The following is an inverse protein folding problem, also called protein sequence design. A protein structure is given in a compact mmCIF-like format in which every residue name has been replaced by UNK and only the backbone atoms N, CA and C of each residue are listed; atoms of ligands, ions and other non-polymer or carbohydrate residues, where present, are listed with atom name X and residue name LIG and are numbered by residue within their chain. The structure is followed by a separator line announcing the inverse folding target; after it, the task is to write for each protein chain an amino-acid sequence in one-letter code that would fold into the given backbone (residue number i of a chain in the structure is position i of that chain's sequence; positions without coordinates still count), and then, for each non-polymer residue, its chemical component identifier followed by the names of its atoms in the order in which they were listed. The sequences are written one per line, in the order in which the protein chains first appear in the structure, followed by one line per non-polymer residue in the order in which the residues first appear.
data_IF_046240149598
#
_entry.id   IF_046240149598
#
_cell.length_a   1.000
_cell.length_b   1.000
_cell.length_c   1.000
_cell.angle_alpha   90.00
_cell.angle_beta   90.00
_cell.angle_gamma   90.00
#
_symmetry.space_group_name_H-M   'P 1'
#
loop_
_entity.id
_entity.type
_entity.pdbx_description
1 polymer ?
#
# COMPACT_ATOMS: atom_id res chain seq x y z
N UNK A 1 -14.69 -35.13 -11.93
CA UNK A 1 -14.85 -34.48 -10.81
C UNK A 1 -14.11 -35.58 -9.90
N UNK A 2 -12.74 -34.76 -9.34
CA UNK A 2 -11.49 -35.44 -8.94
C UNK A 2 -11.72 -35.12 -7.31
N UNK A 3 -11.04 -36.48 -6.97
CA UNK A 3 -11.60 -36.71 -5.28
C UNK A 3 -11.06 -35.54 -4.36
N UNK A 4 -10.18 -34.41 -4.81
CA UNK A 4 -9.59 -33.50 -4.02
C UNK A 4 -11.14 -32.27 -4.05
N UNK A 5 -11.96 -32.22 -5.13
CA UNK A 5 -12.97 -31.41 -4.94
C UNK A 5 -13.80 -31.91 -4.04
N UNK A 6 -14.19 -32.91 -3.34
CA UNK A 6 -14.84 -33.50 -2.38
C UNK A 6 -14.69 -33.03 -1.11
N UNK A 7 -13.24 -33.28 -0.82
CA UNK A 7 -12.89 -33.08 0.80
C UNK A 7 -13.39 -31.94 1.11
N UNK A 8 -14.00 -31.23 1.15
CA UNK A 8 -14.49 -30.10 2.02
C UNK A 8 -15.63 -30.24 2.63
N UNK A 9 -16.12 -30.61 3.82
CA UNK A 9 -18.05 -30.99 3.64
C UNK A 9 -18.45 -29.86 3.08
N UNK A 10 -18.38 -28.72 2.55
CA UNK A 10 -19.21 -27.65 1.90
C UNK A 10 -19.42 -27.89 1.13
N UNK A 11 -20.93 -28.07 0.14
CA UNK A 11 -21.22 -27.99 -1.03
C UNK A 11 -20.04 -27.15 -2.50
N UNK A 12 -19.68 -27.74 -3.27
CA UNK A 12 -18.84 -26.77 -3.98
C UNK A 12 -20.06 -25.34 -4.63
N UNK A 13 -20.70 -25.57 -4.57
CA UNK A 13 -22.09 -24.41 -5.49
C UNK A 13 -21.94 -23.12 -4.22
N UNK A 14 -21.92 -23.79 -3.00
CA UNK A 14 -21.62 -22.46 -1.97
C UNK A 14 -20.65 -21.76 -1.57
N UNK A 15 -19.50 -22.42 -1.84
CA UNK A 15 -18.12 -21.70 -2.43
C UNK A 15 -17.88 -21.17 -3.14
N UNK A 16 -18.73 -21.50 -4.35
CA UNK A 16 -18.30 -20.69 -5.34
C UNK A 16 -19.43 -19.29 -5.23
N UNK A 17 -20.44 -19.41 -4.55
CA UNK A 17 -21.17 -18.24 -4.06
C UNK A 17 -20.81 -16.92 -3.35
N UNK A 18 -19.97 -17.81 -2.24
CA UNK A 18 -19.60 -17.05 -1.09
C UNK A 18 -18.37 -16.22 -1.63
N UNK A 19 -17.34 -16.80 -2.59
CA UNK A 19 -15.99 -16.13 -3.38
C UNK A 19 -17.13 -14.97 -4.18
N UNK A 20 -18.07 -15.05 -4.93
CA UNK A 20 -18.56 -14.45 -6.28
C UNK A 20 -18.81 -13.12 -5.39
N UNK A 21 -19.45 -13.52 -4.14
CA UNK A 21 -20.24 -12.37 -2.90
C UNK A 21 -18.86 -11.76 -1.45
N UNK A 22 -17.77 -12.17 -2.14
CA UNK A 22 -16.73 -11.84 -1.30
C UNK A 22 -16.56 -12.12 0.13
N UNK A 23 -17.51 -13.27 0.48
CA UNK A 23 -17.83 -13.61 2.17
C UNK A 23 -16.64 -14.93 2.55
N UNK A 24 -16.17 -15.08 1.75
CA UNK A 24 -14.90 -16.11 2.03
C UNK A 24 -13.87 -15.72 2.62
N UNK A 25 -13.37 -15.93 3.94
CA UNK A 25 -12.18 -14.96 4.77
C UNK A 25 -10.72 -15.50 3.60
N UNK A 26 -9.67 -14.34 3.77
CA UNK A 26 -8.70 -13.98 2.98
C UNK A 26 -7.90 -15.68 2.88
N UNK A 27 -7.92 -16.37 3.74
CA UNK A 27 -7.07 -17.69 3.53
C UNK A 27 -7.68 -18.58 2.98
N UNK A 28 -9.23 -18.87 2.85
CA UNK A 28 -9.69 -19.88 2.13
C UNK A 28 -10.19 -19.19 0.85
N UNK A 29 -10.26 -17.82 0.47
CA UNK A 29 -10.12 -17.29 -1.01
C UNK A 29 -9.05 -17.72 -1.39
N UNK A 30 -7.79 -17.41 -0.72
CA UNK A 30 -6.21 -17.95 -1.56
C UNK A 30 -6.59 -19.35 -1.96
N UNK A 31 -7.00 -20.19 -0.62
CA UNK A 31 -6.99 -21.87 -1.20
C UNK A 31 -7.47 -21.95 -2.62
N UNK A 32 -9.20 -21.30 -2.46
CA UNK A 32 -9.83 -21.66 -3.45
C UNK A 32 -9.43 -21.73 -4.95
N UNK A 33 -8.90 -19.82 -4.73
CA UNK A 33 -7.87 -19.43 -6.22
C UNK A 33 -7.45 -20.23 -6.55
N UNK A 34 -5.54 -21.10 -5.72
CA UNK A 34 -5.13 -21.74 -5.84
C UNK A 34 -5.65 -22.81 -6.89
N UNK A 35 -6.29 -23.65 -6.02
CA UNK A 35 -7.15 -24.30 -6.61
C UNK A 35 -7.83 -24.61 -7.70
N UNK A 36 -8.16 -23.37 -8.14
CA UNK A 36 -9.27 -23.19 -9.61
C UNK A 36 -7.96 -23.02 -10.38
N UNK A 37 -6.79 -22.67 -10.39
CA UNK A 37 -5.66 -23.08 -11.31
C UNK A 37 -5.36 -24.37 -11.47
N UNK A 38 -5.65 -24.96 -10.75
CA UNK A 38 -5.30 -26.36 -11.15
C UNK A 38 -6.29 -27.39 -11.65
N UNK A 39 -7.67 -26.75 -11.05
CA UNK A 39 -8.73 -27.80 -11.01
C UNK A 39 -9.54 -27.24 -12.15
N UNK A 40 -9.59 -27.91 -13.37
CA UNK A 40 -10.72 -27.23 -14.43
C UNK A 40 -12.31 -27.14 -14.05
N UNK A 41 -12.45 -28.17 -13.38
CA UNK A 41 -14.05 -28.45 -12.74
C UNK A 41 -14.52 -27.56 -12.00
N UNK A 42 -13.91 -26.42 -11.13
CA UNK A 42 -14.16 -25.85 -10.19
C UNK A 42 -13.66 -24.76 -10.96
N UNK A 43 -12.98 -24.10 -11.57
CA UNK A 43 -13.20 -23.39 -12.85
C UNK A 43 -14.41 -22.76 -13.49
N UNK A 44 -14.91 -23.99 -14.29
CA UNK A 44 -16.21 -24.08 -15.06
C UNK A 44 -17.34 -23.72 -13.79
N UNK A 45 -16.89 -24.17 -12.67
CA UNK A 45 -18.50 -24.06 -11.77
C UNK A 45 -18.29 -22.41 -11.26
N UNK A 46 -17.41 -21.69 -10.97
CA UNK A 46 -16.98 -20.52 -10.45
C UNK A 46 -17.74 -19.17 -11.79
N UNK A 47 -17.08 -19.78 -13.27
CA UNK A 47 -17.51 -19.11 -14.11
C UNK A 47 -18.74 -19.22 -14.29
N UNK A 48 -19.64 -20.46 -14.57
CA UNK A 48 -21.14 -20.56 -14.49
C UNK A 48 -21.71 -20.33 -13.51
N UNK A 49 -21.34 -19.86 -12.23
CA UNK A 49 -22.27 -19.15 -11.24
C UNK A 49 -21.81 -17.54 -11.94
N UNK A 50 -20.96 -17.12 -11.94
CA UNK A 50 -20.77 -15.59 -12.33
C UNK A 50 -21.59 -15.15 -13.69
N UNK A 51 -21.67 -15.97 -14.31
CA UNK A 51 -22.81 -16.45 -15.40
C UNK A 51 -24.05 -15.73 -15.26
N UNK A 52 -24.92 -16.81 -14.19
CA UNK A 52 -25.78 -16.50 -13.53
C UNK A 52 -26.44 -15.33 -12.52
N UNK A 53 -25.32 -15.02 -11.92
CA UNK A 53 -24.73 -13.60 -11.11
C UNK A 53 -25.43 -12.43 -11.82
N UNK A 54 -24.07 -12.58 -13.51
CA UNK A 54 -24.43 -11.41 -14.17
C UNK A 54 -25.72 -11.56 -14.64
N UNK A 55 -26.47 -12.46 -15.00
CA UNK A 55 -27.92 -12.64 -15.59
C UNK A 55 -28.90 -11.87 -14.43
N UNK A 56 -28.96 -12.55 -13.03
CA UNK A 56 -29.68 -11.74 -12.19
C UNK A 56 -29.70 -10.62 -12.29
N UNK A 57 -28.45 -9.80 -12.13
CA UNK A 57 -28.14 -8.29 -12.27
C UNK A 57 -28.66 -7.74 -13.44
N UNK A 58 -28.45 -8.28 -14.57
CA UNK A 58 -28.98 -7.87 -15.66
C UNK A 58 -30.49 -7.60 -15.85
N UNK A 59 -31.40 -8.32 -15.13
CA UNK A 59 -32.91 -8.47 -14.74
C UNK A 59 -33.13 -6.96 -13.71
N UNK A 60 -32.34 -7.00 -12.83
CA UNK A 60 -32.47 -6.00 -12.12
C UNK A 60 -31.93 -4.62 -12.71
N UNK A 61 -33.52 -3.36 -13.15
CA UNK A 61 -33.01 -2.10 -13.35
C UNK A 61 -32.33 -1.50 -12.25
N UNK A 62 -31.08 -1.17 -12.80
CA UNK A 62 -30.21 -0.71 -12.24
C UNK A 62 -30.98 0.96 -12.04
N UNK A 63 -31.06 1.86 -10.91
CA UNK A 63 -31.49 2.99 -10.25
C UNK A 63 -30.54 3.99 -11.17
N UNK A 64 -31.05 4.86 -11.79
CA UNK A 64 -30.53 6.15 -12.80
C UNK A 64 -29.46 7.09 -11.96
N UNK A 65 -28.25 6.72 -11.75
CA UNK A 65 -27.28 7.11 -11.10
C UNK A 65 -27.66 8.73 -11.78
N UNK A 66 -27.23 9.53 -10.23
CA UNK A 66 -27.89 11.13 -10.29
C UNK A 66 -26.26 11.63 -11.06
N UNK A 67 -27.01 12.93 -11.48
CA UNK A 67 -26.07 13.18 -12.78
C UNK A 67 -24.91 14.01 -12.19
N UNK A 68 -24.98 14.94 -11.38
CA UNK A 68 -23.67 15.20 -10.29
C UNK A 68 -23.03 13.92 -9.59
N UNK A 69 -22.91 12.45 -9.54
CA UNK A 69 -22.22 11.53 -9.29
C UNK A 69 -21.49 11.62 -10.04
N UNK A 70 -22.54 11.12 -11.42
CA UNK A 70 -21.58 10.44 -12.82
C UNK A 70 -21.02 11.50 -13.31
N UNK A 71 -20.92 12.70 -13.15
CA UNK A 71 -20.36 13.39 -13.46
C UNK A 71 -18.86 14.27 -12.07
N UNK A 72 -18.69 13.78 -11.01
CA UNK A 72 -18.09 13.45 -9.97
C UNK A 72 -16.74 12.02 -10.55
N UNK A 73 -17.38 10.80 -10.82
CA UNK A 73 -16.55 10.07 -11.20
C UNK A 73 -16.15 10.39 -12.39
N UNK A 74 -16.74 10.94 -13.58
CA UNK A 74 -15.93 11.26 -14.67
C UNK A 74 -14.62 11.79 -14.38
N UNK A 75 -15.15 12.81 -13.67
CA UNK A 75 -13.76 14.14 -13.64
C UNK A 75 -12.64 13.16 -12.96
N UNK A 76 -13.08 12.23 -11.85
CA UNK A 76 -11.95 11.55 -11.32
C UNK A 76 -11.30 10.43 -12.20
N UNK A 77 -12.06 10.10 -13.37
CA UNK A 77 -11.58 8.76 -14.14
C UNK A 77 -10.41 9.48 -15.27
N UNK A 78 -11.46 10.62 -15.44
CA UNK A 78 -10.17 11.62 -16.45
C UNK A 78 -9.15 12.43 -15.80
N UNK A 79 -8.95 12.76 -14.64
CA UNK A 79 -7.86 12.89 -14.14
C UNK A 79 -6.97 11.68 -14.11
N UNK A 80 -7.54 10.21 -13.33
CA UNK A 80 -6.38 9.54 -13.59
C UNK A 80 -5.62 8.92 -14.67
N UNK A 81 -6.56 9.10 -16.38
CA UNK A 81 -6.46 8.47 -17.54
C UNK A 81 -5.41 9.89 -18.03
N UNK A 82 -5.36 11.59 -17.75
CA UNK A 82 -4.38 11.89 -17.76
C UNK A 82 -2.93 11.68 -17.33
N UNK A 83 -3.34 11.51 -15.55
CA UNK A 83 -1.91 11.54 -14.93
C UNK A 83 -1.33 10.01 -15.27
N UNK A 84 -1.65 8.71 -16.01
CA UNK A 84 -1.07 7.99 -16.39
C UNK A 84 -0.24 7.57 -17.54
N UNK A 85 -1.49 9.00 -18.62
CA UNK A 85 -0.83 9.33 -19.91
C UNK A 85 0.41 9.99 -19.75
N UNK A 86 0.45 10.96 -18.98
CA UNK A 86 1.57 11.89 -19.12
C UNK A 86 2.86 11.23 -17.89
N UNK A 87 2.22 9.81 -17.26
CA UNK A 87 3.42 9.17 -16.09
C UNK A 87 4.05 8.12 -18.08
N UNK A 88 3.21 7.78 -18.29
CA UNK A 88 3.69 6.95 -19.77
C UNK A 88 4.40 7.69 -21.09
N UNK A 89 4.32 9.15 -21.31
CA UNK A 89 5.03 9.76 -22.10
C UNK A 89 6.82 10.26 -21.22
N UNK A 90 6.68 10.44 -20.28
CA UNK A 90 7.63 10.68 -19.73
C UNK A 90 8.78 9.44 -19.26
N UNK A 91 7.93 8.12 -19.32
CA UNK A 91 8.97 7.08 -19.11
C UNK A 91 9.22 6.60 -20.77
N UNK A 92 8.75 7.02 -21.66
CA UNK A 92 9.13 6.92 -23.45
C UNK A 92 10.13 7.75 -23.57
N UNK A 93 10.29 8.97 -22.56
CA UNK A 93 11.58 10.25 -23.25
C UNK A 93 12.64 9.55 -22.41
N UNK A 94 12.62 8.72 -21.75
CA UNK A 94 13.93 8.29 -20.97
C UNK A 94 15.01 7.60 -21.49
N UNK A 95 14.36 5.95 -22.42
CA UNK A 95 15.78 5.62 -22.74
C UNK A 95 16.56 6.40 -23.98
N UNK A 96 16.74 7.20 -24.25
CA UNK A 96 17.74 8.07 -24.96
C UNK A 96 18.93 8.62 -23.89
N UNK A 97 18.50 9.11 -22.61
CA UNK A 97 20.01 10.09 -21.95
C UNK A 97 20.48 8.63 -21.22
N UNK A 98 19.94 7.62 -21.40
CA UNK A 98 20.54 6.86 -20.47
C UNK A 98 22.08 5.75 -21.61
N UNK A 99 21.49 5.82 -22.30
CA UNK A 99 22.38 5.44 -23.61
C UNK A 99 23.39 6.44 -24.02
N UNK A 100 22.86 7.88 -23.88
CA UNK A 100 23.63 9.08 -23.94
C UNK A 100 25.02 9.10 -22.87
N UNK A 101 24.66 9.01 -21.44
CA UNK A 101 25.62 8.76 -20.49
C UNK A 101 26.11 7.24 -20.65
N UNK A 102 25.93 6.04 -20.98
CA UNK A 102 26.91 5.31 -21.34
C UNK A 102 28.48 5.42 -22.67
N UNK A 103 27.55 6.07 -23.40
CA UNK A 103 28.54 6.10 -24.36
C UNK A 103 29.51 6.77 -24.01
N UNK A 104 29.02 8.15 -23.17
CA UNK A 104 30.22 9.60 -22.31
C UNK A 104 31.17 8.77 -21.64
N UNK A 105 30.45 7.86 -20.78
CA UNK A 105 31.53 6.57 -19.67
C UNK A 105 32.45 6.48 -20.84
N UNK A 106 32.59 5.61 -22.05
CA UNK A 106 33.10 4.56 -22.45
C UNK A 106 34.23 5.75 -23.10
N UNK A 107 33.93 7.18 -23.71
CA UNK A 107 34.91 7.81 -23.91
C UNK A 107 36.04 8.13 -22.94
N UNK A 108 35.58 8.59 -21.65
CA UNK A 108 36.54 8.93 -20.42
C UNK A 108 37.47 7.93 -20.17
N UNK A 109 36.96 6.60 -20.12
CA UNK A 109 37.83 5.43 -20.29
C UNK A 109 39.07 4.98 -20.90
N UNK A 110 38.79 5.61 -22.58
CA UNK A 110 39.65 5.52 -23.25
C UNK A 110 41.01 6.38 -23.40
N UNK A 111 40.38 7.38 -22.65
CA UNK A 111 41.32 8.53 -23.23
C UNK A 111 42.29 8.66 -21.30
N UNK A 112 41.79 7.93 -20.43
CA UNK A 112 42.53 7.67 -18.97
C UNK A 112 43.25 6.60 -19.05
N UNK A 113 43.69 5.75 -19.81
CA UNK A 113 44.54 4.15 -19.49
C UNK A 113 45.71 4.86 -20.18
N UNK A 114 46.65 5.48 -19.61
CA UNK A 114 47.98 5.75 -20.05
C UNK A 114 48.59 5.84 -18.02
N UNK A 115 48.91 4.92 -17.70
CA UNK A 115 49.81 5.12 -16.62
C UNK A 115 48.62 4.38 -15.18
N UNK A 116 48.79 3.24 -14.97
CA UNK A 116 49.31 2.77 -13.54
C UNK A 116 48.88 1.08 -13.50
N UNK A 117 50.04 0.59 -13.57
CA UNK A 117 50.10 -0.81 -13.21
C UNK A 117 49.21 -1.43 -12.29
N UNK A 118 48.60 -2.17 -12.09
CA UNK A 118 47.64 -2.33 -10.66
C UNK A 118 47.45 -4.34 -11.52
N UNK A 119 47.60 -4.61 -10.45
CA UNK A 119 47.21 -5.86 -9.94
C UNK A 119 46.41 -6.86 -10.19
N UNK A 120 46.10 -8.01 -11.43
CA UNK A 120 44.72 -8.70 -11.44
C UNK A 120 44.29 -9.38 -10.36
N UNK A 121 43.34 -9.03 -9.77
CA UNK A 121 42.47 -9.60 -8.70
C UNK A 121 41.24 -10.12 -8.21
N UNK A 122 41.00 -11.28 -9.03
CA UNK A 122 39.29 -11.67 -8.50
C UNK A 122 37.81 -10.48 -9.22
N UNK A 123 37.56 -11.22 -9.99
CA UNK A 123 35.86 -12.05 -10.06
C UNK A 123 34.80 -10.60 -9.97
N UNK A 124 34.27 -10.45 -11.05
CA UNK A 124 33.09 -11.54 -11.86
C UNK A 124 31.48 -10.76 -11.42
N UNK A 125 30.91 -10.16 -12.11
CA UNK A 125 29.50 -10.66 -12.16
C UNK A 125 28.62 -9.58 -11.44
N UNK A 126 27.89 -8.77 -11.00
CA UNK A 126 27.20 -8.34 -10.87
C UNK A 126 25.97 -7.37 -11.78
N UNK A 127 25.26 -7.96 -13.02
CA UNK A 127 24.54 -7.35 -13.23
C UNK A 127 22.89 -7.49 -12.28
N UNK A 128 22.83 -6.09 -12.42
CA UNK A 128 21.73 -5.90 -11.89
C UNK A 128 20.74 -6.35 -12.45
N UNK A 129 20.06 -7.61 -11.57
CA UNK A 129 18.37 -7.99 -12.42
C UNK A 129 17.29 -7.23 -11.66
N UNK A 130 16.58 -5.99 -12.48
CA UNK A 130 15.86 -5.64 -12.08
C UNK A 130 14.78 -6.68 -12.33
N UNK A 131 14.33 -6.99 -10.88
CA UNK A 131 13.06 -7.38 -10.49
C UNK A 131 11.80 -7.69 -11.31
N UNK A 132 11.14 -8.03 -12.15
CA UNK A 132 9.77 -7.77 -13.01
C UNK A 132 8.64 -7.68 -11.44
N UNK A 133 8.48 -6.27 -11.44
CA UNK A 133 7.69 -6.04 -10.48
C UNK A 133 5.98 -7.24 -10.21
N UNK A 134 6.07 -7.81 -9.57
CA UNK A 134 5.31 -8.79 -9.15
C UNK A 134 4.25 -8.32 -9.12
N UNK A 135 2.89 -9.09 -9.26
CA UNK A 135 1.71 -8.95 -9.35
C UNK A 135 0.89 -8.06 -7.68
N UNK A 136 0.73 -6.39 -7.67
CA UNK A 136 0.62 -6.23 -6.48
C UNK A 136 -0.68 -7.11 -5.15
N UNK A 137 -0.35 -7.61 -4.88
CA UNK A 137 -0.85 -8.02 -3.57
C UNK A 137 -1.91 -6.88 -3.03
N UNK A 138 -3.57 -6.86 -3.45
CA UNK A 138 -4.25 -5.95 -2.71
C UNK A 138 -4.23 -6.66 -1.54
N UNK A 139 -3.54 -6.01 -0.52
CA UNK A 139 -3.44 -6.18 1.44
C UNK A 139 -4.76 -5.49 1.63
N UNK A 140 -5.83 -6.36 1.50
CA UNK A 140 -6.94 -5.75 1.69
C UNK A 140 -6.95 -5.67 3.74
N UNK A 141 -6.61 -5.03 4.51
CA UNK A 141 -6.27 -5.21 6.29
C UNK A 141 -7.80 -4.51 6.84
N UNK A 142 -8.20 -5.90 7.57
CA UNK A 142 -9.54 -5.79 8.39
C UNK A 142 -8.64 -4.88 9.71
N UNK A 143 -9.29 -3.91 9.96
CA UNK A 143 -8.96 -3.07 11.38
C UNK A 143 -9.55 -1.93 11.81
N UNK A 144 -11.06 -2.21 12.11
CA UNK A 144 -11.99 -1.29 12.62
C UNK A 144 -11.74 -1.15 13.76
N UNK A 145 -11.03 -0.66 14.59
CA UNK A 145 -10.86 -0.01 16.01
C UNK A 145 -12.15 0.95 16.39
N UNK A 146 -12.85 0.51 17.32
CA UNK A 146 -13.31 1.62 18.12
C UNK A 146 -12.55 2.09 19.30
N UNK A 147 -12.53 3.25 19.48
CA UNK A 147 -11.89 4.24 20.93
C UNK A 147 -12.87 5.12 21.44
N UNK A 148 -13.15 5.28 22.73
CA UNK A 148 -14.03 5.83 23.00
C UNK A 148 -13.87 7.72 22.44
N UNK A 149 -15.20 7.94 22.08
CA UNK A 149 -15.65 8.73 21.30
C UNK A 149 -15.18 8.59 20.18
N UNK A 150 -14.45 8.07 19.16
CA UNK A 150 -13.70 7.86 17.93
C UNK A 150 -13.59 6.23 17.18
N UNK A 151 -14.22 6.36 16.20
CA UNK A 151 -14.04 5.58 15.50
C UNK A 151 -12.92 5.41 14.22
N UNK A 152 -11.92 4.34 14.13
CA UNK A 152 -11.25 4.42 13.30
C UNK A 152 -11.04 3.30 12.28
N UNK A 153 -10.81 3.67 11.46
CA UNK A 153 -10.96 2.38 9.77
C UNK A 153 -9.66 2.24 8.77
N UNK A 154 -8.55 1.26 9.11
CA UNK A 154 -7.58 1.25 8.16
C UNK A 154 -8.22 1.45 6.56
N UNK A 155 -8.37 1.84 5.62
CA UNK A 155 -8.93 2.18 4.69
C UNK A 155 -7.82 1.38 3.19
N UNK A 156 -6.73 1.56 3.50
CA UNK A 156 -5.50 1.13 2.67
C UNK A 156 -3.95 0.62 3.07
N UNK A 157 -3.32 -0.03 2.48
CA UNK A 157 -1.90 0.01 2.50
C UNK A 157 -1.13 0.28 1.80
N UNK A 158 0.06 0.69 1.33
CA UNK A 158 0.77 0.84 0.09
C UNK A 158 2.29 0.57 0.60
N UNK A 159 3.18 -0.02 -0.37
CA UNK A 159 4.61 0.19 -0.23
C UNK A 159 4.83 2.06 -0.54
N UNK A 160 5.80 2.46 0.16
CA UNK A 160 6.49 3.28 -0.12
C UNK A 160 7.84 3.91 0.75
N UNK A 161 8.23 4.91 0.35
CA UNK A 161 9.37 5.29 0.94
C UNK A 161 9.55 6.79 2.06
N UNK A 162 10.01 6.50 3.04
CA UNK A 162 9.70 7.60 3.96
C UNK A 162 11.59 8.01 4.69
N UNK A 163 12.11 9.04 4.01
CA UNK A 163 13.51 9.52 4.45
C UNK A 163 14.17 8.31 3.14
N UNK A 164 13.78 8.19 2.15
CA UNK A 164 14.93 6.92 1.70
C UNK A 164 14.78 5.68 1.95
N UNK A 165 14.38 5.05 3.37
CA UNK A 165 13.87 4.05 3.67
C UNK A 165 12.56 3.22 3.08
N UNK A 166 12.72 2.28 3.06
CA UNK A 166 11.62 1.46 2.39
C UNK A 166 10.66 1.46 3.39
N UNK A 167 9.39 1.72 2.91
CA UNK A 167 8.09 1.87 4.41
C UNK A 167 6.91 1.49 4.08
N UNK A 168 5.85 0.68 4.83
CA UNK A 168 4.93 0.74 4.45
C UNK A 168 3.69 1.84 4.66
N UNK A 169 3.49 2.46 4.14
CA UNK A 169 1.96 3.68 3.98
C UNK A 169 0.33 3.09 3.95
N UNK A 170 0.17 3.46 5.32
CA UNK A 170 -1.16 3.09 5.84
C UNK A 170 -2.21 4.40 5.99
N UNK A 171 -3.08 4.09 5.06
CA UNK A 171 -4.32 4.88 5.59
C UNK A 171 -5.81 4.82 6.58
N UNK A 172 -5.68 5.75 7.56
CA UNK A 172 -6.39 5.57 8.20
C UNK A 172 -7.92 6.82 8.06
N UNK A 173 -9.25 6.51 7.91
CA UNK A 173 -9.92 7.18 8.48
C UNK A 173 -10.48 7.68 9.82
N UNK A 174 -10.45 8.11 10.62
CA UNK A 174 -10.95 8.53 11.90
C UNK A 174 -12.16 9.34 11.71
N UNK A 175 -12.81 9.22 12.28
CA UNK A 175 -14.13 9.82 13.29
C UNK A 175 -13.86 10.17 14.66
N UNK A 176 -13.98 11.69 14.69
CA UNK A 176 -13.45 12.33 15.94
C UNK A 176 -14.48 13.49 15.71
N UNK A 177 -15.83 13.38 16.87
CA UNK A 177 -16.26 14.98 17.21
C UNK A 177 -17.25 15.22 15.98
N UNK A 178 -17.51 13.96 15.38
CA UNK A 178 -18.54 14.19 14.18
C UNK A 178 -17.90 14.31 13.03
N UNK A 179 -17.24 14.88 12.83
CA UNK A 179 -15.87 14.59 11.51
C UNK A 179 -15.51 13.76 11.53
N UNK A 180 -15.46 13.94 9.98
CA UNK A 180 -14.00 12.36 9.35
C UNK A 180 -12.75 13.47 9.31
N UNK A 181 -11.30 12.65 9.82
CA UNK A 181 -10.38 13.04 9.46
C UNK A 181 -9.49 11.88 8.89
N UNK A 182 -8.53 12.39 7.98
CA UNK A 182 -7.19 11.32 7.67
C UNK A 182 -5.80 11.39 8.45
N UNK A 183 -5.97 9.94 8.51
CA UNK A 183 -4.32 9.85 9.45
C UNK A 183 -3.46 9.26 8.39
N UNK A 184 -2.16 9.21 7.95
CA UNK A 184 -1.29 8.57 7.12
C UNK A 184 -0.68 8.20 8.17
N UNK A 185 -0.56 6.56 8.38
CA UNK A 185 0.75 6.09 9.10
C UNK A 185 1.99 5.40 8.53
N UNK A 186 3.31 5.76 8.69
CA UNK A 186 4.41 4.82 7.59
C UNK A 186 5.21 3.75 8.88
N UNK A 187 4.97 2.85 8.56
CA UNK A 187 6.06 1.81 9.19
C UNK A 187 7.52 1.76 8.62
N UNK A 188 8.08 1.46 9.09
CA UNK A 188 9.46 1.03 8.95
C UNK A 188 10.40 0.31 9.49
N UNK A 189 11.07 -1.09 9.20
CA UNK A 189 11.50 -1.78 9.59
C UNK A 189 12.93 -1.44 10.47
N UNK A 190 13.73 -0.62 9.80
CA UNK A 190 14.76 0.05 10.27
C UNK A 190 14.47 1.83 10.54
N UNK A 191 14.15 2.18 11.63
CA UNK A 191 13.83 3.62 11.99
C UNK A 191 15.17 4.23 12.03
N UNK A 192 15.69 5.15 10.87
CA UNK A 192 16.55 6.61 11.10
C UNK A 192 16.42 6.92 12.06
N UNK A 193 17.75 8.03 12.77
CA UNK A 193 17.58 8.61 14.08
C UNK A 193 16.68 9.56 13.77
N UNK A 194 16.36 10.38 12.66
CA UNK A 194 15.93 11.32 12.21
C UNK A 194 14.24 11.21 12.49
N UNK A 195 13.89 10.28 12.70
CA UNK A 195 12.19 9.89 13.31
C UNK A 195 12.16 10.33 14.88
N UNK A 196 13.50 10.13 15.40
CA UNK A 196 13.23 10.90 17.02
C UNK A 196 13.41 12.06 16.75
N UNK A 197 13.00 13.08 15.97
CA UNK A 197 13.33 14.58 16.02
C UNK A 197 11.86 15.16 17.03
N UNK A 198 12.21 16.08 17.57
CA UNK A 198 10.87 17.12 17.56
C UNK A 198 10.96 16.72 19.67
N UNK A 199 9.49 17.37 20.37
CA UNK A 199 9.81 17.08 21.38
C UNK A 199 9.02 15.91 21.87
N UNK A 200 9.77 15.62 23.11
CA UNK A 200 9.59 13.95 23.28
C UNK A 200 8.60 13.91 24.32
N UNK A 201 7.43 12.89 24.22
CA UNK A 201 6.76 12.76 25.16
C UNK A 201 6.81 11.13 25.78
N UNK A 202 6.74 10.91 27.06
CA UNK A 202 5.79 10.19 27.72
C UNK A 202 4.67 9.28 28.19
N UNK A 203 4.16 8.61 27.28
CA UNK A 203 2.71 8.38 27.23
C UNK A 203 2.79 6.69 27.58
N UNK A 204 2.16 6.40 28.37
CA UNK A 204 1.91 4.56 28.20
C UNK A 204 2.98 3.95 28.51
N UNK A 205 3.93 4.44 28.92
CA UNK A 205 5.25 3.94 28.56
C UNK A 205 6.12 3.65 27.70
N UNK A 206 4.92 4.70 26.54
CA UNK A 206 5.87 4.71 25.24
C UNK A 206 6.45 5.96 24.82
N UNK A 207 7.58 6.26 24.65
CA UNK A 207 8.04 7.59 24.35
C UNK A 207 7.65 7.57 22.38
N UNK A 208 7.58 9.10 22.58
CA UNK A 208 6.56 9.54 21.42
C UNK A 208 7.41 10.96 20.71
N UNK A 209 8.13 11.07 19.80
CA UNK A 209 8.19 12.08 19.36
C UNK A 209 7.37 13.02 18.51
N UNK A 210 6.86 14.54 19.05
CA UNK A 210 5.99 15.30 18.08
C UNK A 210 7.03 16.47 17.76
N UNK A 211 6.79 16.35 16.39
CA UNK A 211 7.14 17.41 15.19
C UNK A 211 6.06 18.19 13.89
N UNK A 212 6.13 19.14 13.82
CA UNK A 212 5.72 19.99 12.89
C UNK A 212 6.44 19.87 11.78
N UNK A 213 5.95 19.30 10.81
CA UNK A 213 7.04 19.19 9.27
C UNK A 213 5.89 20.00 8.60
N UNK A 214 6.82 20.47 7.69
CA UNK A 214 6.15 21.22 6.71
C UNK A 214 6.88 22.62 6.87
N UNK A 215 7.38 23.32 7.84
CA UNK A 215 7.75 24.65 8.23
C UNK A 215 8.47 25.61 7.30
N UNK A 216 7.96 24.97 5.81
CA UNK A 216 8.27 26.41 4.77
C UNK A 216 7.07 27.70 4.35
N UNK A 217 6.80 28.29 3.68
CA UNK A 217 5.41 28.85 3.32
C UNK A 217 4.25 28.30 3.74
N UNK A 218 4.15 27.35 3.44
CA UNK A 218 2.85 26.69 3.72
C UNK A 218 2.53 25.94 5.59
N UNK A 219 1.22 25.46 6.14
CA UNK A 219 0.84 25.26 6.94
C UNK A 219 1.62 23.89 7.02
N UNK A 220 2.49 23.86 8.17
CA UNK A 220 3.00 22.42 8.66
C UNK A 220 2.08 21.49 9.46
N UNK A 221 2.47 20.55 9.08
CA UNK A 221 1.48 19.43 9.87
C UNK A 221 2.13 18.89 11.03
N UNK A 222 1.23 17.90 11.80
CA UNK A 222 1.99 17.34 12.91
C UNK A 222 2.19 16.32 12.31
N UNK A 223 3.33 15.67 13.28
CA UNK A 223 3.42 14.26 12.84
C UNK A 223 3.92 13.70 14.58
N UNK A 224 3.64 12.48 14.58
CA UNK A 224 4.10 12.17 15.96
C UNK A 224 4.92 10.72 15.39
N UNK A 225 5.73 9.99 16.14
CA UNK A 225 6.48 9.27 15.94
C UNK A 225 7.12 8.15 16.97
N UNK A 226 6.90 7.11 16.44
CA UNK A 226 7.45 6.33 17.97
C UNK A 226 9.06 5.00 16.98
N UNK A 227 9.71 4.76 17.95
CA UNK A 227 10.62 3.62 17.45
C UNK A 227 10.71 2.82 18.82
N UNK A 228 10.05 1.30 18.37
CA UNK A 228 10.10 0.15 19.07
C UNK A 228 11.63 0.08 19.43
N UNK A 229 11.20 -1.77 20.65
CA UNK A 229 12.22 -2.61 20.76
C UNK A 229 13.39 -2.66 19.45
N UNK A 230 12.70 -3.21 18.76
CA UNK A 230 13.08 -4.27 17.54
C UNK A 230 13.77 -2.86 16.34
N UNK A 231 14.05 -1.64 16.60
CA UNK A 231 13.72 -0.65 15.39
C UNK A 231 12.60 -0.58 14.75
N UNK A 232 11.76 -0.85 15.03
CA UNK A 232 10.45 -0.53 13.80
C UNK A 232 9.87 0.59 14.14
N UNK A 233 10.13 2.00 13.06
CA UNK A 233 10.11 3.08 13.09
C UNK A 233 8.12 3.12 12.59
N UNK A 234 7.64 4.15 13.69
CA UNK A 234 5.70 4.33 13.28
C UNK A 234 5.91 6.09 13.20
N UNK A 235 5.57 6.11 11.76
CA UNK A 235 5.61 8.05 11.94
C UNK A 235 3.61 7.76 11.64
N UNK A 236 3.09 8.83 12.09
CA UNK A 236 1.58 9.39 11.84
C UNK A 236 1.93 10.67 11.88
N UNK A 237 0.92 11.10 10.94
CA UNK A 237 1.09 12.48 10.33
C UNK A 237 -0.90 12.75 9.87
N UNK A 238 -1.29 13.84 9.91
CA UNK A 238 -2.64 14.30 9.44
C UNK A 238 -2.80 15.86 9.40
N UNK A 239 -3.05 16.34 8.19
CA UNK A 239 -3.68 17.90 7.44
C UNK A 239 -4.07 18.24 8.41
N UNK A 240 -5.41 17.60 8.72
CA UNK A 240 -6.61 17.66 9.56
C UNK A 240 -6.36 17.94 11.39
N UNK A 241 -5.48 17.49 11.71
CA UNK A 241 -5.32 17.14 12.65
C UNK A 241 -3.78 18.24 13.86
N UNK A 242 -4.20 18.50 14.99
CA UNK A 242 -3.63 19.32 16.01
C UNK A 242 -2.72 18.20 16.38
N UNK A 243 -1.13 19.19 16.51
CA UNK A 243 -0.01 17.88 17.34
C UNK A 243 -0.48 17.16 18.63
N UNK A 244 -2.10 18.23 19.64
CA UNK A 244 -1.93 17.60 20.57
C UNK A 244 -3.66 16.54 20.09
N UNK A 245 -4.07 16.94 19.25
CA UNK A 245 -5.37 15.86 19.26
C UNK A 245 -4.71 14.28 18.51
N UNK A 246 -3.40 14.46 16.93
CA UNK A 246 -2.90 13.41 16.74
C UNK A 246 -2.39 12.62 17.96
N UNK A 247 -1.67 13.45 18.66
CA UNK A 247 -0.82 12.90 19.55
C UNK A 247 -2.10 11.60 20.90
N UNK A 248 -3.19 12.26 20.90
CA UNK A 248 -4.09 11.23 21.91
C UNK A 248 -4.75 10.24 20.93
N UNK A 249 -4.71 10.59 19.64
CA UNK A 249 -5.38 9.40 18.45
C UNK A 249 -4.39 8.33 18.49
N UNK A 250 -2.89 9.11 17.94
CA UNK A 250 -2.02 7.47 18.30
C UNK A 250 -1.92 7.02 19.56
N UNK A 251 -2.11 7.69 21.08
CA UNK A 251 -2.22 6.80 22.04
C UNK A 251 -2.95 6.08 22.61
N UNK A 252 -4.17 6.86 22.19
CA UNK A 252 -5.64 6.36 22.53
C UNK A 252 -6.47 5.18 21.69
N UNK A 253 -6.05 5.34 20.35
CA UNK A 253 -6.33 4.39 19.08
C UNK A 253 -4.96 3.11 19.32
N UNK A 254 -4.41 2.77 20.11
CA UNK A 254 -3.59 2.26 19.78
C UNK A 254 -3.03 2.18 18.42
N UNK A 255 -2.59 2.99 17.93
CA UNK A 255 -2.25 3.07 16.20
C UNK A 255 -0.94 1.98 16.09
N UNK A 256 0.03 2.18 17.23
CA UNK A 256 1.16 1.40 16.85
C UNK A 256 0.93 -0.10 16.90
N UNK A 257 0.39 -0.84 18.00
CA UNK A 257 -0.26 -2.23 17.98
C UNK A 257 -0.81 -2.31 16.79
N UNK A 258 -1.96 -1.73 16.36
CA UNK A 258 -2.44 -2.04 14.93
C UNK A 258 -1.47 -2.04 13.67
N UNK A 259 -0.64 -0.92 13.76
CA UNK A 259 0.63 -0.81 12.53
C UNK A 259 1.67 -2.02 12.52
N UNK A 260 1.78 -2.63 13.76
CA UNK A 260 2.89 -3.52 14.42
C UNK A 260 1.72 -5.09 13.83
N UNK A 261 0.67 -5.35 13.69
CA UNK A 261 -0.44 -6.31 13.42
C UNK A 261 -0.41 -6.51 11.99
N UNK A 262 0.05 -5.41 10.87
CA UNK A 262 -0.18 -5.25 9.85
C UNK A 262 0.69 -6.41 8.95
N UNK A 263 0.44 -7.38 7.94
CA UNK A 263 1.42 -8.15 7.57
C UNK A 263 2.01 -7.66 6.77
#
# INVERSE_FOLDING_TARGET
MNAQCRRNEMPPELVAMAYLDDELAPEERRELELHALECADCRALIDSERERQQARVALLAAPAAPDLLRARIGRVLDAEDQANRTAARWRWALPGAAIAAAAAALVVFTVGAVGTNHTPGATAGQVAQVAPLAARPVIEVQGAGTVQGASMRLVGVRPASFLDQPAAQMFYELALGGRRHQVIGYVLRQAPPQIRAGQRHVMGGRELFVAITGGGQGPGFAAVSHVDADQVGYVFTSPDLSAAQLLTVVTQADLITHASAAP
#
